data_IF_211521017663
#
_entry.id   IF_211521017663
#
_cell.length_a   1.000
_cell.length_b   1.000
_cell.length_c   1.000
_cell.angle_alpha   90.00
_cell.angle_beta   90.00
_cell.angle_gamma   90.00
#
_symmetry.space_group_name_H-M   'P 1'
#
loop_
_entity.id
_entity.type
_entity.pdbx_description
1 polymer ?
#
# COMPACT_ATOMS: atom_id res chain seq x y z
N UNK A 1 7.35 -7.88 -6.72
CA UNK A 1 6.85 -8.60 -5.53
C UNK A 1 5.73 -8.24 -5.63
N UNK A 2 4.41 -8.69 -5.63
CA UNK A 2 3.20 -7.87 -4.96
C UNK A 2 2.45 -8.41 -4.20
N UNK A 3 1.87 -8.12 -3.61
CA UNK A 3 0.61 -8.39 -2.33
C UNK A 3 -0.54 -7.62 -2.59
N UNK A 4 -1.55 -8.56 -2.84
CA UNK A 4 -3.07 -7.81 -2.91
C UNK A 4 -3.35 -8.28 -1.47
N UNK A 5 -4.19 -6.55 -0.96
CA UNK A 5 -4.40 -6.35 0.27
C UNK A 5 -5.88 -5.51 0.49
N UNK A 6 -6.57 -6.09 0.73
CA UNK A 6 -8.27 -5.37 0.58
C UNK A 6 -8.70 -4.56 -0.78
N UNK A 7 -7.99 -5.58 -1.92
CA UNK A 7 -8.60 -5.48 -2.98
C UNK A 7 -7.62 -4.61 -4.19
N UNK A 8 -6.44 -4.66 -3.44
CA UNK A 8 -5.45 -3.46 -4.23
C UNK A 8 -4.09 -4.02 -4.36
N UNK A 9 -3.47 -3.85 -5.27
CA UNK A 9 -2.36 -4.70 -5.34
C UNK A 9 -1.08 -3.76 -5.11
N UNK A 10 -0.15 -4.03 -3.80
CA UNK A 10 0.46 -3.01 -3.33
C UNK A 10 2.17 -3.62 -4.16
N UNK A 11 2.66 -3.05 -4.98
CA UNK A 11 4.53 -3.10 -5.58
C UNK A 11 5.48 -2.85 -4.36
N UNK A 12 6.48 -4.40 -4.35
CA UNK A 12 7.75 -3.84 -3.16
C UNK A 12 9.10 -4.31 -4.56
N UNK A 13 9.72 -3.35 -4.33
CA UNK A 13 10.73 -3.06 -4.34
C UNK A 13 11.90 -3.98 -4.24
N UNK A 14 11.90 -4.74 -2.81
CA UNK A 14 12.79 -5.74 -2.19
C UNK A 14 12.19 -6.50 -1.20
N UNK A 15 12.32 -7.47 -0.64
CA UNK A 15 12.02 -8.74 -0.23
C UNK A 15 11.48 -7.82 1.68
N UNK A 16 13.10 -6.86 2.13
CA UNK A 16 12.91 -6.16 3.19
C UNK A 16 11.35 -5.33 3.23
N UNK A 17 10.74 -4.67 2.34
CA UNK A 17 9.85 -3.78 2.04
C UNK A 17 8.39 -4.80 2.27
N UNK A 18 8.34 -6.00 1.48
CA UNK A 18 7.34 -6.94 2.05
C UNK A 18 7.18 -7.15 3.00
N UNK A 19 8.39 -7.85 3.86
CA UNK A 19 8.55 -8.25 5.01
C UNK A 19 7.78 -7.27 5.90
N UNK A 20 8.28 -5.70 6.17
CA UNK A 20 7.92 -5.04 7.11
C UNK A 20 6.78 -4.51 6.89
N UNK A 21 6.22 -4.95 5.22
CA UNK A 21 4.58 -4.59 5.33
C UNK A 21 3.91 -5.87 6.04
N UNK A 22 4.46 -7.08 5.73
CA UNK A 22 3.45 -8.11 6.61
C UNK A 22 3.35 -7.78 7.58
N UNK A 23 4.68 -7.60 8.53
CA UNK A 23 4.63 -7.19 10.18
C UNK A 23 3.91 -6.46 10.72
N UNK A 24 4.16 -5.24 9.56
CA UNK A 24 2.79 -4.01 10.20
C UNK A 24 1.87 -3.71 9.20
N UNK A 25 1.26 -4.68 8.23
CA UNK A 25 0.52 -3.92 6.84
C UNK A 25 -0.46 -2.42 7.23
N UNK A 26 -0.62 -2.84 8.47
CA UNK A 26 -2.31 -1.49 8.78
C UNK A 26 -1.86 0.34 8.71
N UNK A 27 -0.34 -0.05 9.58
CA UNK A 27 0.46 1.54 8.88
C UNK A 27 0.61 1.31 8.08
N UNK A 28 1.27 1.11 6.86
CA UNK A 28 1.69 0.92 5.55
C UNK A 28 0.29 1.15 4.82
N UNK A 29 -0.69 0.40 5.14
CA UNK A 29 -2.11 0.72 4.19
C UNK A 29 -2.66 2.09 4.75
N UNK A 30 -2.47 2.40 5.96
CA UNK A 30 -3.34 3.91 6.76
C UNK A 30 -2.59 4.24 5.65
N UNK A 31 -1.25 4.61 5.62
CA UNK A 31 -0.84 5.95 4.70
C UNK A 31 -0.76 5.98 3.12
N UNK A 32 -0.93 4.40 2.34
CA UNK A 32 -0.93 4.40 1.20
C UNK A 32 -2.54 4.95 1.06
N UNK A 33 -3.29 4.40 1.65
CA UNK A 33 -5.04 4.78 1.68
C UNK A 33 -5.09 6.48 1.52
N UNK A 34 -4.62 6.63 2.77
CA UNK A 34 -4.55 8.40 2.71
C UNK A 34 -3.65 8.80 1.39
N UNK A 35 -3.04 8.81 1.16
CA UNK A 35 -2.46 9.18 0.07
C UNK A 35 -2.94 9.11 -1.31
N UNK A 36 -4.19 8.00 -1.60
CA UNK A 36 -4.54 7.09 -2.64
C UNK A 36 -6.11 7.70 -2.63
N UNK A 37 -6.66 8.50 -1.32
CA UNK A 37 -7.85 9.34 -0.84
C UNK A 37 -7.42 10.52 -1.62
N UNK A 38 -6.22 11.30 -2.01
CA UNK A 38 -6.16 12.41 -1.74
C UNK A 38 -5.67 12.53 -3.63
N UNK A 39 -5.39 11.22 -4.32
CA UNK A 39 -5.24 11.66 -6.05
C UNK A 39 -6.45 10.77 -6.34
N UNK A 40 -7.27 10.24 -5.85
CA UNK A 40 -8.49 10.34 -6.62
C UNK A 40 -9.43 11.39 -6.93
N UNK A 41 -9.01 12.17 -5.95
CA UNK A 41 -9.90 13.61 -5.75
C UNK A 41 -9.43 14.49 -7.05
N UNK A 42 -8.05 14.19 -7.57
CA UNK A 42 -8.01 15.06 -8.59
C UNK A 42 -8.26 14.57 -10.10
N UNK A 43 -8.68 13.77 -9.68
CA UNK A 43 -9.04 13.20 -11.65
C UNK A 43 -11.10 12.96 -11.43
N UNK A 44 -11.01 14.40 -11.58
CA UNK A 44 -12.40 14.49 -12.18
C UNK A 44 -12.89 15.78 -12.95
#
# INVERSE_FOLDING_TARGET
MTTNYKGKTYYFCCTGCRDAFNDTPEKYIKEYEARKAKEKENDK
#
